data_IF_844365666186
#
_entry.id   IF_844365666186
#
_cell.length_a   1.000
_cell.length_b   1.000
_cell.length_c   1.000
_cell.angle_alpha   90.00
_cell.angle_beta   90.00
_cell.angle_gamma   90.00
#
_symmetry.space_group_name_H-M   'P 1'
#
loop_
_entity.id
_entity.type
_entity.pdbx_description
1 polymer ?
#
# COMPACT_ATOMS: atom_id res chain seq x y z
N UNK A 1 3.63 11.75 15.96
CA UNK A 1 3.75 11.30 14.42
C UNK A 1 4.04 10.52 13.54
N UNK A 2 5.25 10.81 13.50
CA UNK A 2 5.75 9.89 12.10
C UNK A 2 6.04 8.67 13.01
N UNK A 3 6.19 8.12 14.22
CA UNK A 3 6.09 6.87 14.69
C UNK A 3 4.13 6.15 14.62
N UNK A 4 3.49 7.41 14.59
CA UNK A 4 1.97 7.29 14.51
C UNK A 4 2.09 6.67 12.70
N UNK A 5 2.25 7.35 12.31
CA UNK A 5 2.26 6.86 10.55
C UNK A 5 3.10 5.36 10.60
N UNK A 6 3.92 5.21 11.13
CA UNK A 6 4.45 3.99 11.10
C UNK A 6 4.05 2.89 11.65
N UNK A 7 3.37 2.80 12.83
CA UNK A 7 2.40 2.00 12.84
C UNK A 7 1.25 1.68 12.59
N UNK A 8 0.71 2.97 11.90
CA UNK A 8 -0.41 2.81 10.87
C UNK A 8 -0.46 1.90 9.36
N UNK A 9 0.77 2.45 9.23
CA UNK A 9 1.15 1.72 7.85
C UNK A 9 1.22 -0.02 7.78
N UNK A 10 2.04 0.00 9.30
CA UNK A 10 1.93 -1.61 9.77
C UNK A 10 0.83 -2.68 9.99
N UNK A 11 -0.03 -1.58 10.67
CA UNK A 11 -1.82 -2.14 10.48
C UNK A 11 -2.09 -2.43 9.37
N UNK A 12 -2.33 -1.72 8.34
CA UNK A 12 -2.37 -1.53 6.88
C UNK A 12 -1.86 -2.50 6.27
N UNK A 13 -0.72 -2.65 6.33
CA UNK A 13 -0.01 -3.91 5.85
C UNK A 13 -0.80 -5.03 6.18
N UNK A 14 -1.29 -5.46 7.68
CA UNK A 14 -1.62 -6.63 8.23
C UNK A 14 -2.85 -6.67 7.92
N UNK A 15 -4.25 -6.03 7.72
CA UNK A 15 -5.20 -6.08 7.17
C UNK A 15 -5.54 -5.73 6.17
N UNK A 16 -5.30 -5.08 5.33
CA UNK A 16 -5.50 -4.40 4.04
C UNK A 16 -4.98 -4.96 3.01
N UNK A 17 -3.92 -5.35 3.17
CA UNK A 17 -3.02 -6.12 1.74
C UNK A 17 -2.61 -7.32 2.09
N UNK A 18 -3.22 -8.23 0.93
CA UNK A 18 -2.91 -9.41 1.21
C UNK A 18 -1.22 -9.86 0.05
N UNK A 19 -1.15 -9.31 -0.95
CA UNK A 19 0.15 -9.51 -1.81
C UNK A 19 0.95 -8.34 -1.66
N UNK A 20 0.25 -7.10 -1.05
CA UNK A 20 1.24 -5.78 -1.26
C UNK A 20 1.82 -5.38 0.58
N UNK A 21 2.27 -4.15 0.45
CA UNK A 21 3.14 -3.99 1.69
C UNK A 21 3.25 -2.23 1.10
N UNK A 22 3.32 -1.37 2.35
CA UNK A 22 3.52 -0.41 2.55
C UNK A 22 5.06 -0.58 3.03
N UNK A 23 5.99 0.08 2.18
CA UNK A 23 7.26 0.18 2.63
C UNK A 23 7.68 1.85 3.14
N UNK A 24 9.43 2.15 2.99
CA UNK A 24 9.84 3.35 3.01
C UNK A 24 11.17 3.49 1.91
N UNK A 25 11.40 4.33 0.84
CA UNK A 25 11.93 4.92 0.15
C UNK A 25 12.60 6.12 -0.07
N UNK A 26 13.67 6.07 1.51
CA UNK A 26 13.94 7.57 1.82
C UNK A 26 13.14 8.08 2.42
N UNK A 27 12.54 9.72 2.23
CA UNK A 27 11.42 10.16 2.53
C UNK A 27 10.39 9.96 2.19
N UNK A 28 9.73 8.98 1.22
CA UNK A 28 8.86 8.65 0.37
C UNK A 28 7.81 7.54 0.61
N UNK A 29 7.19 7.20 1.20
CA UNK A 29 6.40 5.97 1.60
C UNK A 29 5.83 5.28 0.18
N UNK A 30 5.86 4.02 0.18
CA UNK A 30 5.98 3.61 -1.32
C UNK A 30 4.85 2.15 -0.99
N UNK A 31 3.47 1.84 -1.69
CA UNK A 31 2.85 1.07 -1.69
C UNK A 31 3.40 -0.01 -3.20
N UNK A 32 3.78 -1.00 -2.69
CA UNK A 32 4.00 -2.18 -3.66
C UNK A 32 2.85 -3.27 -3.44
N UNK A 33 3.19 -4.67 -4.81
CA UNK A 33 2.66 -5.37 -4.60
C UNK A 33 3.44 -6.38 -5.36
N UNK A 34 3.17 -7.74 -5.48
CA UNK A 34 4.02 -8.85 -5.66
C UNK A 34 3.18 -10.00 -6.45
N UNK A 35 3.79 -9.66 -7.82
CA UNK A 35 2.94 -11.26 -8.67
C UNK A 35 4.02 -12.02 -8.33
N UNK A 36 3.52 -13.23 -8.95
CA UNK A 36 4.31 -14.16 -9.07
C UNK A 36 4.11 -14.84 -10.56
N UNK A 37 5.68 -14.98 -11.45
CA UNK A 37 5.42 -14.58 -12.77
C UNK A 37 4.97 -15.82 -13.71
N UNK A 38 5.61 -16.98 -12.94
CA UNK A 38 4.81 -18.21 -13.37
C UNK A 38 3.57 -18.39 -13.43
N UNK A 39 2.72 -17.79 -12.86
CA UNK A 39 0.99 -18.16 -12.47
C UNK A 39 0.37 -16.64 -13.01
N UNK A 40 1.35 -15.93 -13.56
CA UNK A 40 0.72 -14.41 -13.83
C UNK A 40 -0.03 -14.39 -15.18
N UNK A 41 -1.27 -14.33 -14.75
CA UNK A 41 -2.44 -14.11 -16.31
C UNK A 41 -3.19 -12.65 -16.11
N UNK A 42 -3.53 -12.14 -17.13
CA UNK A 42 -3.79 -10.85 -17.03
C UNK A 42 -4.91 -10.26 -16.10
N UNK A 43 -5.78 -11.15 -15.87
CA UNK A 43 -6.89 -10.60 -14.61
C UNK A 43 -6.21 -11.02 -13.45
N UNK A 44 -5.39 -11.74 -13.19
CA UNK A 44 -4.11 -11.36 -12.07
C UNK A 44 -3.64 -10.27 -11.96
N UNK A 45 -3.31 -9.81 -12.66
CA UNK A 45 -2.46 -8.02 -12.90
C UNK A 45 -3.62 -7.20 -12.97
N UNK A 46 -4.38 -7.36 -13.55
CA UNK A 46 -5.93 -6.61 -13.17
C UNK A 46 -6.08 -6.30 -11.81
N UNK A 47 -6.66 -7.72 -11.69
CA UNK A 47 -7.08 -7.20 -9.86
C UNK A 47 -5.56 -6.65 -8.98
N UNK A 48 -4.63 -7.09 -9.28
CA UNK A 48 -3.35 -6.39 -8.29
C UNK A 48 -3.82 -4.79 -8.34
N UNK A 49 -3.82 -4.48 -9.77
CA UNK A 49 -3.72 -2.97 -9.94
C UNK A 49 -4.92 -2.14 -9.70
N UNK A 50 -6.18 -2.63 -9.28
CA UNK A 50 -7.32 -2.43 -8.90
C UNK A 50 -7.02 -2.46 -7.24
N UNK A 51 -6.86 -3.49 -6.88
CA UNK A 51 -6.35 -3.23 -5.68
C UNK A 51 -5.56 -2.43 -4.78
N UNK A 52 -4.09 -1.84 -5.66
CA UNK A 52 -3.10 -0.55 -5.54
C UNK A 52 -3.85 0.32 -5.60
N UNK A 53 -5.00 0.57 -6.68
CA UNK A 53 -5.57 2.15 -6.84
C UNK A 53 -6.67 2.27 -5.66
N UNK A 54 -7.35 0.83 -5.40
CA UNK A 54 -8.46 0.90 -4.56
C UNK A 54 -7.62 1.29 -2.87
N UNK A 55 -6.87 1.15 -2.48
CA UNK A 55 -5.67 1.37 -1.32
C UNK A 55 -5.39 2.66 -1.22
N UNK A 56 -4.85 3.20 -2.56
CA UNK A 56 -4.51 4.63 -2.33
C UNK A 56 -5.67 5.14 -2.45
N UNK A 57 -6.66 5.29 -3.14
CA UNK A 57 -7.88 6.19 -2.72
C UNK A 57 -8.39 6.51 -1.69
N UNK A 58 -8.26 5.41 -0.74
CA UNK A 58 -8.91 4.65 0.78
C UNK A 58 -7.91 5.23 1.84
N UNK A 59 -6.92 4.84 1.62
CA UNK A 59 -5.86 5.10 2.63
C UNK A 59 -5.70 6.81 2.79
N UNK A 60 -4.99 7.17 1.45
CA UNK A 60 -4.31 8.64 1.07
C UNK A 60 -5.35 9.83 2.50
N UNK A 61 -6.54 9.42 2.40
CA UNK A 61 -7.54 10.31 2.95
C UNK A 61 -7.13 10.13 4.23
N UNK A 62 -6.62 8.85 5.17
CA UNK A 62 -6.25 8.55 6.45
C UNK A 62 -5.03 9.18 6.48
N UNK A 63 -4.04 8.87 6.03
CA UNK A 63 -2.54 8.86 6.42
C UNK A 63 -2.23 10.91 5.72
N UNK A 64 -3.37 11.25 4.85
CA UNK A 64 -3.48 12.62 4.92
C UNK A 64 -2.95 13.47 6.03
N UNK A 65 -3.62 13.08 7.31
CA UNK A 65 -3.07 13.74 8.24
C UNK A 65 -1.88 13.63 8.96
N UNK A 66 -0.82 13.24 8.67
CA UNK A 66 0.38 12.96 8.68
C UNK A 66 1.77 14.02 8.02
N UNK A 67 1.20 14.40 6.83
CA UNK A 67 1.54 15.76 5.91
C UNK A 67 1.61 16.67 6.96
N UNK A 68 3.39 16.95 7.32
CA UNK A 68 3.44 18.21 7.47
C UNK A 68 2.94 19.60 6.72
N UNK A 69 2.48 20.65 7.52
CA UNK A 69 2.16 21.96 7.12
C UNK A 69 3.74 22.18 6.38
#
# INVERSE_FOLDING_TARGET
RRGELFRQLLELNARELVHGSYGLEGDHVVLTDTLDLENLDYNEFEASFDSITLAVASHLAELASYRER
#
